data_IF_366014282484
#
_entry.id   IF_366014282484
#
_cell.length_a   1.000
_cell.length_b   1.000
_cell.length_c   1.000
_cell.angle_alpha   90.00
_cell.angle_beta   90.00
_cell.angle_gamma   90.00
#
_symmetry.space_group_name_H-M   'P 1'
#
loop_
_entity.id
_entity.type
_entity.pdbx_description
1 polymer ?
#
# COMPACT_ATOMS: atom_id res chain seq x y z
N UNK A 1 23.99 -14.76 -41.12
CA UNK A 1 24.66 -14.22 -39.91
C UNK A 1 23.65 -12.89 -39.51
N UNK A 2 22.59 -13.38 -38.02
CA UNK A 2 21.54 -12.35 -37.61
C UNK A 2 22.72 -11.68 -36.45
N UNK A 3 22.66 -10.37 -36.98
CA UNK A 3 22.89 -9.42 -36.03
C UNK A 3 22.67 -9.49 -34.52
N UNK A 4 23.50 -10.05 -32.91
CA UNK A 4 23.18 -10.06 -32.35
C UNK A 4 23.25 -8.51 -31.93
N UNK A 5 22.61 -8.61 -31.51
CA UNK A 5 21.65 -6.90 -30.59
C UNK A 5 21.86 -6.86 -29.15
N UNK A 6 23.47 -6.51 -28.65
CA UNK A 6 23.37 -6.27 -27.45
C UNK A 6 21.75 -6.45 -26.62
N UNK A 7 21.42 -7.87 -25.77
CA UNK A 7 20.28 -7.58 -25.13
C UNK A 7 20.62 -6.27 -23.83
N UNK A 8 19.31 -5.58 -24.16
CA UNK A 8 19.93 -4.01 -23.25
C UNK A 8 19.35 -4.98 -22.14
N UNK A 9 20.10 -4.77 -20.69
CA UNK A 9 20.34 -5.69 -19.82
C UNK A 9 18.99 -5.08 -19.16
N UNK A 10 18.67 -6.06 -18.68
CA UNK A 10 17.37 -6.74 -17.72
C UNK A 10 17.96 -5.16 -16.88
N UNK A 11 19.02 -5.16 -16.39
CA UNK A 11 19.10 -3.74 -15.27
C UNK A 11 18.43 -2.62 -15.75
N UNK A 12 18.95 -2.35 -17.27
CA UNK A 12 18.28 -0.72 -17.56
C UNK A 12 17.13 -0.56 -17.98
N UNK A 13 16.07 -1.68 -18.28
CA UNK A 13 14.63 -1.69 -18.25
C UNK A 13 14.09 -1.88 -16.92
N UNK A 14 14.98 -2.06 -15.65
CA UNK A 14 14.09 -2.07 -14.72
C UNK A 14 14.50 -0.42 -14.15
N UNK A 15 15.83 0.16 -14.41
CA UNK A 15 16.31 1.30 -13.76
C UNK A 15 14.93 2.27 -14.38
N UNK A 16 13.97 2.08 -16.12
CA UNK A 16 13.71 3.01 -16.83
C UNK A 16 12.54 3.03 -16.17
N UNK A 17 11.54 1.89 -15.89
CA UNK A 17 10.91 1.51 -15.09
C UNK A 17 10.63 1.83 -13.29
N UNK A 18 11.61 2.00 -12.71
CA UNK A 18 12.18 2.98 -11.34
C UNK A 18 12.18 4.47 -11.46
N UNK A 19 12.49 5.03 -12.50
CA UNK A 19 12.14 6.23 -13.25
C UNK A 19 11.21 6.84 -13.27
N UNK A 20 10.63 6.02 -13.85
CA UNK A 20 9.15 6.27 -14.62
C UNK A 20 7.88 5.94 -13.27
N UNK A 21 8.28 5.15 -12.61
CA UNK A 21 7.45 5.23 -10.91
C UNK A 21 7.97 6.53 -10.22
N UNK A 22 9.26 6.58 -10.33
CA UNK A 22 9.08 7.56 -9.25
C UNK A 22 9.05 9.22 -10.12
N UNK A 23 8.63 9.03 -11.46
CA UNK A 23 8.01 10.35 -12.21
C UNK A 23 6.49 10.68 -11.76
N UNK A 24 5.92 9.32 -11.87
CA UNK A 24 4.55 9.63 -11.53
C UNK A 24 4.03 10.28 -10.07
N UNK A 25 5.33 9.41 -9.10
CA UNK A 25 4.93 9.95 -7.16
C UNK A 25 5.61 11.44 -7.57
N UNK A 26 5.64 11.65 -8.13
CA UNK A 26 6.22 13.57 -8.24
C UNK A 26 5.22 14.15 -8.69
N UNK A 27 4.40 13.80 -9.64
CA UNK A 27 2.86 14.60 -9.61
C UNK A 27 1.81 14.08 -8.63
N UNK A 28 2.47 13.10 -7.98
CA UNK A 28 0.87 12.86 -6.66
C UNK A 28 1.17 14.05 -5.44
N UNK A 29 2.48 14.09 -5.25
CA UNK A 29 2.94 15.32 -4.34
C UNK A 29 2.76 16.32 -4.83
N UNK A 30 2.89 16.65 -6.12
CA UNK A 30 2.52 18.30 -6.32
C UNK A 30 0.91 18.46 -6.20
N UNK A 31 0.22 17.63 -6.60
CA UNK A 31 -1.44 17.75 -6.20
C UNK A 31 -1.44 17.37 -5.27
N UNK A 32 -0.96 16.95 -4.13
CA UNK A 32 -1.51 17.23 -2.50
C UNK A 32 -1.03 18.66 -2.37
N UNK A 33 -0.01 19.02 -3.03
CA UNK A 33 0.47 20.68 -2.25
C UNK A 33 -0.50 21.73 -2.95
N UNK A 34 -1.13 21.34 -4.26
CA UNK A 34 -2.14 22.17 -4.76
C UNK A 34 -3.08 21.74 -4.28
N UNK A 35 -3.69 21.01 -3.44
CA UNK A 35 -5.13 20.68 -3.33
C UNK A 35 -4.98 21.35 -1.44
N UNK A 36 -3.75 21.11 -1.07
CA UNK A 36 -3.82 21.86 0.44
C UNK A 36 -3.66 23.49 0.34
N UNK A 37 -2.85 24.31 -1.32
CA UNK A 37 -3.02 25.27 -1.45
C UNK A 37 -4.49 26.15 -1.69
N UNK A 38 -4.86 25.54 -2.16
CA UNK A 38 -6.45 25.49 -2.76
C UNK A 38 -7.36 25.59 -1.59
N UNK A 39 -7.10 24.54 -0.49
CA UNK A 39 -8.09 24.49 0.78
C UNK A 39 -7.89 25.79 1.39
N UNK A 40 -6.31 26.02 1.94
CA UNK A 40 -6.00 27.25 2.60
C UNK A 40 -6.67 28.74 2.15
N UNK A 41 -6.74 28.52 0.79
CA UNK A 41 -6.94 30.11 0.24
C UNK A 41 -8.42 29.78 0.33
N UNK A 42 -9.30 28.70 0.21
CA UNK A 42 -10.54 28.52 0.08
C UNK A 42 -11.06 28.52 1.33
N UNK A 43 -10.34 28.32 2.36
CA UNK A 43 -10.97 28.35 3.68
C UNK A 43 -10.87 29.31 4.85
N UNK A 44 -9.57 29.74 4.26
CA UNK A 44 -8.68 30.86 5.11
C UNK A 44 -9.75 31.71 6.21
N UNK A 45 -10.50 32.06 5.81
CA UNK A 45 -11.59 32.82 6.81
C UNK A 45 -12.27 32.18 7.71
N UNK A 46 -11.91 30.95 6.99
CA UNK A 46 -12.79 29.95 8.32
C UNK A 46 -12.20 28.94 9.31
N UNK A 47 -10.89 29.15 9.06
CA UNK A 47 -9.74 28.35 9.47
C UNK A 47 -9.52 28.85 10.71
N UNK A 48 -9.06 28.52 11.89
CA UNK A 48 -8.60 29.32 12.86
C UNK A 48 -6.93 29.13 13.00
N UNK A 49 -5.87 29.90 13.38
CA UNK A 49 -4.92 30.05 13.64
C UNK A 49 -4.59 28.75 13.71
N UNK A 50 -4.31 27.81 14.54
CA UNK A 50 -4.02 26.69 14.67
C UNK A 50 -3.91 25.38 13.21
N UNK A 51 -5.36 25.67 12.53
CA UNK A 51 -6.20 25.24 11.58
C UNK A 51 -4.88 25.66 10.16
N UNK A 52 -4.51 26.66 10.11
CA UNK A 52 -4.08 27.36 8.88
C UNK A 52 -2.36 26.91 9.26
N UNK A 53 -1.78 27.02 10.63
CA UNK A 53 -0.57 26.47 11.46
C UNK A 53 0.07 25.33 10.56
N UNK A 54 -1.35 24.00 10.88
CA UNK A 54 -1.06 22.21 10.72
C UNK A 54 -1.04 22.67 8.96
N UNK A 55 -1.83 23.13 8.10
CA UNK A 55 -1.53 23.02 6.94
C UNK A 55 -0.80 23.44 6.14
N UNK A 56 0.08 24.45 6.92
CA UNK A 56 1.56 25.32 6.11
C UNK A 56 2.36 24.41 6.58
N UNK A 57 2.35 23.48 7.55
CA UNK A 57 3.64 22.64 8.48
C UNK A 57 3.20 21.30 7.67
N UNK A 58 1.65 20.89 6.90
CA UNK A 58 1.65 19.65 5.94
C UNK A 58 2.14 19.93 4.48
N UNK A 59 2.50 21.19 3.81
CA UNK A 59 2.74 21.81 2.59
C UNK A 59 3.93 21.95 2.92
N UNK A 60 4.51 22.39 4.17
CA UNK A 60 6.23 22.16 4.28
C UNK A 60 6.85 21.05 3.72
N UNK A 61 6.15 20.13 4.86
CA UNK A 61 6.57 18.49 5.13
C UNK A 61 6.65 18.15 3.60
N UNK A 62 5.17 18.14 2.66
CA UNK A 62 4.61 18.26 0.86
C UNK A 62 6.57 18.54 -0.26
N UNK A 63 6.45 19.63 0.50
CA UNK A 63 7.39 20.47 -0.57
C UNK A 63 8.88 20.26 0.07
N UNK A 64 9.41 19.67 1.10
CA UNK A 64 10.56 19.03 1.88
C UNK A 64 10.91 17.79 1.42
N UNK A 65 9.38 16.57 1.32
CA UNK A 65 9.55 15.61 0.69
C UNK A 65 9.94 15.87 -0.89
N UNK A 66 9.07 16.29 -1.75
CA UNK A 66 9.58 16.65 -3.60
C UNK A 66 10.36 17.15 -3.62
N UNK A 67 11.29 18.60 -2.40
CA UNK A 67 12.86 19.14 -2.77
C UNK A 67 13.77 17.80 -2.62
N UNK A 68 13.28 16.70 -0.94
CA UNK A 68 13.94 15.44 -1.26
C UNK A 68 14.91 14.66 -2.20
N UNK A 69 13.59 14.48 -3.17
CA UNK A 69 13.37 13.39 -4.14
C UNK A 69 14.08 14.33 -5.35
N UNK A 70 14.34 15.45 -5.18
CA UNK A 70 15.24 16.17 -6.90
C UNK A 70 16.21 16.23 -6.27
N UNK A 71 16.74 16.49 -5.08
CA UNK A 71 18.62 17.83 -4.97
C UNK A 71 19.34 17.09 -4.54
N UNK A 72 19.30 15.38 -4.90
CA UNK A 72 21.04 14.49 -4.32
C UNK A 72 20.73 13.27 -5.89
N UNK A 73 21.37 13.65 -6.63
CA UNK A 73 22.04 12.21 -7.62
C UNK A 73 23.17 11.48 -6.60
N UNK A 74 22.33 10.16 -6.42
CA UNK A 74 22.81 9.46 -5.54
C UNK A 74 22.51 8.94 -4.26
N UNK A 75 21.56 10.11 -3.98
CA UNK A 75 20.42 9.90 -2.59
C UNK A 75 19.53 8.73 -2.59
N UNK A 76 19.02 7.92 -3.98
CA UNK A 76 18.23 7.58 -4.01
C UNK A 76 18.84 6.13 -2.76
N UNK A 77 19.77 5.80 -2.60
CA UNK A 77 19.71 4.87 -1.40
C UNK A 77 19.36 5.64 -0.16
N UNK A 78 19.49 6.98 -0.28
CA UNK A 78 18.99 7.28 1.68
C UNK A 78 17.69 7.55 1.56
N UNK A 79 17.11 8.48 0.58
CA UNK A 79 15.95 8.45 0.02
C UNK A 79 14.98 6.99 0.36
N UNK A 80 15.22 6.28 -0.35
CA UNK A 80 14.95 5.09 -0.34
C UNK A 80 14.41 4.33 1.26
N UNK A 81 15.41 4.48 1.97
CA UNK A 81 15.57 4.40 3.46
C UNK A 81 14.78 4.82 4.46
N UNK A 82 14.92 5.84 4.17
CA UNK A 82 14.28 7.02 4.97
C UNK A 82 12.93 7.65 4.90
N UNK A 83 11.91 7.28 3.83
CA UNK A 83 10.90 8.05 3.03
C UNK A 83 10.00 7.41 3.61
N UNK A 84 10.04 6.40 4.45
CA UNK A 84 8.61 5.49 4.69
C UNK A 84 7.90 6.01 6.16
N UNK A 85 9.10 6.89 7.44
CA UNK A 85 8.48 7.05 8.30
C UNK A 85 7.84 8.52 8.38
N UNK A 86 8.64 9.49 7.44
CA UNK A 86 7.72 10.73 7.24
C UNK A 86 6.14 10.19 6.56
N UNK A 87 6.33 9.48 5.81
CA UNK A 87 5.31 8.85 4.82
C UNK A 87 4.18 8.56 5.61
N UNK A 88 4.45 7.43 7.12
CA UNK A 88 3.57 7.13 7.39
C UNK A 88 3.30 7.85 8.87
N UNK A 89 3.93 9.43 9.39
CA UNK A 89 3.94 10.30 9.94
C UNK A 89 2.72 10.96 9.56
N UNK A 90 2.95 11.41 8.55
CA UNK A 90 2.24 12.05 7.30
C UNK A 90 0.71 11.79 7.28
N UNK A 91 0.56 10.28 7.11
CA UNK A 91 -0.76 9.67 6.83
C UNK A 91 -1.80 9.77 7.83
N UNK A 92 -0.75 9.37 9.10
CA UNK A 92 -1.38 9.12 10.48
C UNK A 92 -2.22 10.52 10.72
N UNK A 93 -0.46 11.56 10.46
CA UNK A 93 -1.63 13.03 11.18
C UNK A 93 -2.45 13.60 10.23
N UNK A 94 -2.90 13.27 8.90
CA UNK A 94 -3.15 14.17 8.40
C UNK A 94 -4.93 13.12 8.82
N UNK A 95 -4.87 12.03 8.90
CA UNK A 95 -6.27 11.09 9.30
C UNK A 95 -6.88 11.83 10.30
N UNK A 96 -5.74 11.86 11.52
CA UNK A 96 -5.82 12.71 12.87
C UNK A 96 -6.54 14.17 12.83
N UNK A 97 -5.99 14.83 11.95
CA UNK A 97 -6.36 16.19 12.12
C UNK A 97 -7.79 16.79 12.08
N UNK A 98 -8.21 17.30 13.48
CA UNK A 98 -9.31 17.93 13.51
C UNK A 98 -9.86 19.13 12.19
N UNK A 99 -8.63 19.74 11.68
CA UNK A 99 -8.98 20.62 10.73
C UNK A 99 -8.83 19.88 9.08
N UNK A 100 -8.91 18.80 9.28
CA UNK A 100 -9.56 18.09 8.25
C UNK A 100 -10.84 17.35 7.83
N UNK A 101 -11.56 17.58 8.88
CA UNK A 101 -12.27 16.87 9.50
C UNK A 101 -13.32 18.51 9.69
N UNK A 102 -13.15 19.19 9.70
CA UNK A 102 -13.76 20.36 9.93
C UNK A 102 -13.72 21.09 8.68
N UNK A 103 -12.84 21.19 7.49
CA UNK A 103 -12.99 21.50 6.29
C UNK A 103 -14.03 20.24 5.49
N UNK A 104 -14.00 18.85 5.91
CA UNK A 104 -15.02 17.97 5.37
C UNK A 104 -16.26 18.25 5.83
N UNK A 105 -16.78 18.51 7.03
CA UNK A 105 -18.16 19.03 7.40
C UNK A 105 -18.66 20.62 6.93
N UNK A 106 -17.31 21.56 6.54
CA UNK A 106 -17.89 22.73 6.17
C UNK A 106 -18.19 22.33 4.11
N UNK A 107 -17.36 21.68 3.72
CA UNK A 107 -17.48 21.27 2.72
C UNK A 107 -19.07 20.61 2.00
N UNK A 108 -19.43 19.68 2.95
CA UNK A 108 -20.53 19.01 2.78
C UNK A 108 -21.71 19.89 3.30
N UNK A 109 -21.54 21.10 3.94
CA UNK A 109 -22.57 22.58 4.41
C UNK A 109 -23.01 22.77 2.60
N UNK A 110 -21.75 22.98 1.95
CA UNK A 110 -21.83 23.21 0.59
C UNK A 110 -22.65 22.70 -0.33
N UNK A 111 -22.96 21.10 0.03
CA UNK A 111 -23.49 20.41 -1.19
C UNK A 111 -25.04 20.85 -1.49
N UNK A 112 -25.23 20.68 -3.07
CA UNK A 112 -26.69 21.04 -3.33
C UNK A 112 -27.82 20.37 -2.30
N UNK A 113 -28.71 20.67 -2.35
CA UNK A 113 -29.96 20.36 -2.00
C UNK A 113 -30.70 19.24 -2.62
N UNK A 114 -30.83 18.21 -1.43
CA UNK A 114 -31.48 17.16 -2.26
C UNK A 114 -33.04 17.74 -3.13
N UNK A 115 -33.00 17.14 -4.16
CA UNK A 115 -34.27 17.44 -4.85
C UNK A 115 -35.52 16.78 -4.29
N UNK A 116 -36.85 16.68 -4.56
CA UNK A 116 -38.15 16.31 -4.15
C UNK A 116 -38.01 15.46 -5.30
N UNK A 117 -37.93 15.27 -6.82
CA UNK A 117 -38.36 15.10 -8.12
C UNK A 117 -37.34 13.99 -8.59
N UNK A 118 -36.42 13.13 -8.04
CA UNK A 118 -35.20 12.68 -8.29
C UNK A 118 -34.72 11.66 -7.73
N UNK A 119 -35.18 10.19 -7.33
CA UNK A 119 -34.48 9.03 -6.44
C UNK A 119 -32.94 8.92 -6.74
N UNK A 120 -33.08 9.19 -8.45
CA UNK A 120 -31.59 8.73 -8.97
C UNK A 120 -30.17 9.90 -8.91
N UNK A 121 -30.81 10.99 -8.61
CA UNK A 121 -30.17 11.87 -8.30
C UNK A 121 -29.92 12.44 -6.81
N UNK A 122 -30.71 11.89 -5.89
CA UNK A 122 -30.29 11.82 -4.46
C UNK A 122 -29.62 10.79 -4.28
N UNK A 123 -29.76 9.73 -4.83
CA UNK A 123 -28.93 8.54 -4.57
C UNK A 123 -27.40 8.93 -4.81
N UNK A 124 -26.91 9.28 -6.12
CA UNK A 124 -25.85 9.24 -6.90
C UNK A 124 -25.31 11.21 -5.45
N UNK A 125 -26.00 11.89 -5.06
CA UNK A 125 -25.25 13.14 -4.06
C UNK A 125 -24.95 12.01 -3.07
N UNK A 126 -25.50 11.34 -2.14
CA UNK A 126 -25.87 10.55 -1.08
C UNK A 126 -24.28 9.71 -1.57
N UNK A 127 -24.32 8.93 -2.72
CA UNK A 127 -22.75 8.24 -3.05
C UNK A 127 -21.65 8.71 -2.83
N UNK A 128 -22.02 10.36 -3.42
CA UNK A 128 -20.71 10.78 -3.54
C UNK A 128 -20.54 11.71 -2.17
N UNK A 129 -21.44 12.00 -1.39
CA UNK A 129 -21.09 13.09 -0.08
C UNK A 129 -20.15 11.43 0.70
N UNK A 130 -21.30 10.27 0.91
CA UNK A 130 -20.23 9.26 1.54
C UNK A 130 -19.09 8.89 1.33
N UNK A 131 -19.06 8.44 -0.29
CA UNK A 131 -17.22 8.38 -0.45
C UNK A 131 -16.22 9.57 0.15
N UNK A 132 -17.10 11.09 -0.42
CA UNK A 132 -16.52 11.72 -0.18
C UNK A 132 -16.14 12.13 1.47
N UNK A 133 -17.07 11.72 2.18
CA UNK A 133 -16.86 11.99 4.03
C UNK A 133 -16.22 9.94 4.35
N UNK A 134 -16.12 9.25 3.85
CA UNK A 134 -15.43 8.61 3.97
C UNK A 134 -13.99 8.45 3.99
N UNK A 135 -13.00 9.64 3.64
CA UNK A 135 -11.90 10.20 3.79
C UNK A 135 -10.99 8.80 2.53
N UNK A 136 -11.67 8.13 1.99
CA UNK A 136 -10.83 6.93 1.17
C UNK A 136 -10.29 7.31 0.18
N UNK A 137 -10.91 8.56 -0.04
CA UNK A 137 -10.06 9.24 -1.55
C UNK A 137 -8.51 9.69 -1.16
N UNK A 138 -9.04 10.39 0.15
CA UNK A 138 -7.84 11.03 0.61
C UNK A 138 -6.49 10.22 0.77
N UNK A 139 -7.14 8.91 1.43
CA UNK A 139 -6.19 7.55 1.62
C UNK A 139 -5.30 7.16 0.96
N UNK A 140 -6.55 6.59 -0.05
CA UNK A 140 -5.42 6.01 -1.29
C UNK A 140 -4.73 7.13 -1.72
N UNK A 141 -4.75 8.49 -2.10
CA UNK A 141 -4.11 9.05 -2.85
C UNK A 141 -2.72 9.16 -1.76
N UNK A 142 -2.88 8.87 -0.94
CA UNK A 142 -1.91 9.15 0.17
C UNK A 142 -0.92 8.29 0.29
N UNK A 143 -1.74 7.04 -0.39
CA UNK A 143 -1.21 5.47 -0.10
C UNK A 143 -0.12 5.54 -1.46
N UNK A 144 -1.08 5.86 -2.38
CA UNK A 144 -0.37 6.14 -4.08
C UNK A 144 0.79 7.13 -3.97
N UNK A 145 0.82 7.94 -3.49
CA UNK A 145 1.90 8.99 -3.87
C UNK A 145 3.06 8.68 -3.11
N UNK A 146 3.17 7.88 -1.84
CA UNK A 146 3.91 7.76 -0.82
C UNK A 146 4.01 5.96 -0.44
N UNK A 147 4.60 5.40 -1.52
CA UNK A 147 4.09 3.87 -1.07
C UNK A 147 5.50 3.36 -0.04
N UNK A 148 4.48 2.92 0.98
CA UNK A 148 5.36 1.64 1.82
C UNK A 148 4.72 0.55 1.95
N UNK A 149 6.26 -0.34 2.35
CA UNK A 149 5.99 -1.98 2.61
C UNK A 149 4.58 -2.02 2.96
N UNK A 150 4.52 -3.05 2.47
CA UNK A 150 3.00 -4.11 3.03
C UNK A 150 2.50 -4.26 4.59
N UNK A 151 4.30 -4.64 5.17
CA UNK A 151 4.44 -4.58 6.86
C UNK A 151 3.81 -3.46 7.45
N UNK A 152 4.33 -2.22 7.06
CA UNK A 152 4.23 -1.24 7.97
C UNK A 152 2.91 -0.59 7.23
N UNK A 153 2.70 -0.49 5.49
CA UNK A 153 1.19 0.02 5.21
C UNK A 153 -0.02 -0.35 6.00
N UNK A 154 -0.28 -2.11 6.42
CA UNK A 154 -1.41 -2.80 6.82
C UNK A 154 -1.57 -2.05 8.30
N UNK A 155 -0.73 -1.96 9.06
CA UNK A 155 -0.93 -2.02 10.54
C UNK A 155 -1.14 0.22 10.70
N UNK A 156 0.09 0.96 9.66
CA UNK A 156 -0.62 2.23 9.45
C UNK A 156 -1.94 2.63 8.91
N UNK A 157 -2.64 2.14 8.48
CA UNK A 157 -3.62 1.94 7.37
C UNK A 157 -4.89 1.57 8.97
N UNK A 158 -4.63 0.50 9.27
CA UNK A 158 -5.59 0.29 10.20
C UNK A 158 -5.97 1.34 10.76
N UNK A 159 -4.53 2.30 11.88
CA UNK A 159 -4.12 3.29 12.44
C UNK A 159 -5.01 4.47 11.76
N UNK A 160 -5.27 4.71 10.28
CA UNK A 160 -5.58 6.09 9.54
C UNK A 160 -7.17 5.71 9.72
N UNK A 161 -7.76 4.32 9.26
CA UNK A 161 -8.92 3.84 9.55
C UNK A 161 -9.65 4.42 11.35
N UNK A 162 -8.79 3.64 12.14
CA UNK A 162 -9.29 4.23 13.58
C UNK A 162 -9.47 5.53 13.79
N UNK A 163 -8.27 6.43 13.23
CA UNK A 163 -8.44 7.75 13.36
C UNK A 163 -9.51 8.62 12.76
N UNK A 164 -9.84 8.33 11.84
CA UNK A 164 -10.95 8.33 10.45
C UNK A 164 -12.35 8.40 11.39
N UNK A 165 -12.21 6.70 12.28
CA UNK A 165 -13.54 6.56 12.53
C UNK A 165 -13.87 7.00 13.76
N UNK A 166 -13.14 7.74 14.89
CA UNK A 166 -13.74 8.73 15.91
C UNK A 166 -14.57 9.37 15.21
N UNK A 167 -14.19 10.03 13.91
CA UNK A 167 -15.22 11.34 13.46
C UNK A 167 -16.45 10.99 12.98
N UNK A 168 -16.45 9.82 12.62
CA UNK A 168 -17.88 9.33 11.89
C UNK A 168 -19.32 9.73 12.71
N UNK A 169 -19.14 9.56 13.97
CA UNK A 169 -20.54 10.26 14.74
C UNK A 169 -20.82 11.43 14.55
N UNK A 170 -20.12 12.52 14.12
CA UNK A 170 -20.26 14.06 14.21
C UNK A 170 -20.13 14.16 12.57
N UNK A 171 -19.53 13.40 11.62
CA UNK A 171 -19.88 13.68 10.05
C UNK A 171 -21.80 13.13 10.04
N UNK A 172 -21.81 12.22 10.32
CA UNK A 172 -23.48 11.61 10.10
C UNK A 172 -24.52 12.45 11.18
N UNK A 173 -23.93 13.44 12.15
CA UNK A 173 -24.72 14.78 12.62
C UNK A 173 -24.56 16.19 11.14
N UNK A 174 -23.96 16.02 10.33
CA UNK A 174 -24.11 17.06 9.18
C UNK A 174 -25.20 17.42 8.57
N UNK A 175 -25.98 18.63 8.40
CA UNK A 175 -26.61 19.00 7.33
C UNK A 175 -27.69 18.26 6.64
N UNK A 176 -26.28 17.76 5.19
CA UNK A 176 -26.11 16.74 4.00
C UNK A 176 -26.53 15.47 4.43
N UNK A 177 -26.61 14.77 5.72
CA UNK A 177 -26.37 13.03 6.39
C UNK A 177 -27.64 13.20 7.09
N UNK A 178 -28.04 13.71 7.84
CA UNK A 178 -29.03 14.04 8.41
C UNK A 178 -30.47 14.98 7.31
N UNK A 179 -30.20 14.96 6.14
CA UNK A 179 -31.42 14.93 5.26
C UNK A 179 -32.44 13.51 5.04
N UNK A 180 -34.13 13.81 5.32
CA UNK A 180 -34.21 12.66 4.74
C UNK A 180 -34.33 11.75 4.00
N UNK A 181 -34.02 12.33 2.75
CA UNK A 181 -33.41 11.65 1.66
C UNK A 181 -32.30 10.77 2.07
N UNK A 182 -30.95 11.17 2.39
CA UNK A 182 -29.91 10.34 2.72
C UNK A 182 -30.19 9.47 4.05
N UNK A 183 -30.59 9.86 4.91
CA UNK A 183 -31.00 9.19 6.24
C UNK A 183 -31.94 7.37 5.40
N UNK A 184 -32.87 8.17 4.44
CA UNK A 184 -34.03 6.87 3.67
C UNK A 184 -32.73 5.56 3.16
N UNK A 185 -31.80 6.60 2.38
CA UNK A 185 -30.91 5.79 1.55
C UNK A 185 -29.81 4.85 2.58
N UNK A 186 -29.33 5.79 3.37
CA UNK A 186 -28.73 4.70 4.19
C UNK A 186 -29.23 3.84 4.99
N UNK A 187 -30.55 3.78 5.40
CA UNK A 187 -31.33 2.94 6.12
C UNK A 187 -31.42 1.90 4.80
N UNK A 188 -32.01 1.63 3.96
CA UNK A 188 -32.09 0.76 2.95
C UNK A 188 -30.59 0.40 2.62
N UNK A 189 -29.32 0.86 2.71
CA UNK A 189 -28.24 0.38 2.56
C UNK A 189 -27.74 -0.64 3.49
N UNK A 190 -28.10 0.18 4.88
CA UNK A 190 -28.07 -0.64 5.80
C UNK A 190 -28.62 -2.14 5.69
N UNK A 191 -29.87 -2.34 6.04
CA UNK A 191 -30.60 -2.97 5.59
C UNK A 191 -30.05 -4.02 4.92
N UNK A 192 -29.92 -3.84 3.45
CA UNK A 192 -29.14 -3.98 2.58
C UNK A 192 -27.93 -5.30 2.89
N UNK A 193 -27.38 -4.54 3.48
CA UNK A 193 -26.09 -5.21 3.82
C UNK A 193 -25.95 -6.19 5.05
N UNK A 194 -26.71 -5.76 6.25
CA UNK A 194 -27.52 -6.74 7.10
C UNK A 194 -27.80 -8.54 7.03
N UNK A 195 -28.91 -8.00 5.43
CA UNK A 195 -29.66 -9.51 4.95
C UNK A 195 -28.36 -10.05 4.25
N UNK A 196 -27.50 -9.32 3.48
CA UNK A 196 -26.78 -10.03 2.90
C UNK A 196 -25.49 -10.72 3.86
N UNK A 197 -25.50 -10.21 4.95
CA UNK A 197 -24.33 -11.02 6.01
C UNK A 197 -24.74 -11.96 6.78
N UNK A 198 -27.06 -12.01 6.92
CA UNK A 198 -27.07 -13.01 7.72
C UNK A 198 -27.21 -14.10 6.05
N UNK A 199 -27.77 -13.51 5.00
CA UNK A 199 -27.83 -15.14 4.15
C UNK A 199 -26.23 -15.36 3.87
N UNK A 200 -25.03 -14.88 4.06
CA UNK A 200 -23.54 -15.57 4.16
C UNK A 200 -23.21 -16.37 5.25
N UNK A 201 -23.89 -15.34 6.53
CA UNK A 201 -23.55 -16.48 7.95
C UNK A 201 -24.70 -16.43 8.69
N UNK A 202 -25.43 -17.79 8.82
CA UNK A 202 -26.61 -17.35 9.62
C UNK A 202 -26.94 -17.43 11.18
N UNK A 203 -26.09 -17.98 11.36
CA UNK A 203 -25.22 -18.32 12.87
C UNK A 203 -24.43 -17.26 13.55
N UNK A 204 -24.03 -16.17 13.60
CA UNK A 204 -23.70 -15.28 14.29
C UNK A 204 -24.23 -14.16 14.46
N UNK A 205 -25.03 -13.59 14.56
CA UNK A 205 -25.76 -12.28 14.35
C UNK A 205 -26.88 -12.39 15.76
N UNK A 206 -26.79 -12.11 16.58
CA UNK A 206 -27.71 -12.24 18.01
C UNK A 206 -29.05 -10.97 17.20
N UNK A 207 -30.00 -11.61 17.44
CA UNK A 207 -31.34 -10.35 17.10
C UNK A 207 -31.11 -9.15 17.71
N UNK A 208 -30.81 -9.19 18.85
CA UNK A 208 -30.55 -7.98 19.71
C UNK A 208 -29.58 -6.63 19.27
N UNK A 209 -28.75 -6.62 18.14
CA UNK A 209 -27.72 -6.07 17.63
C UNK A 209 -28.54 -4.90 17.09
N UNK A 210 -29.45 -5.27 15.97
CA UNK A 210 -29.85 -4.84 15.37
C UNK A 210 -31.30 -3.47 15.46
N UNK A 211 -30.94 -2.56 16.06
CA UNK A 211 -31.84 -1.43 16.07
C UNK A 211 -30.82 -0.61 16.52
N UNK A 212 -29.82 0.47 15.38
CA UNK A 212 -29.19 1.62 15.67
C UNK A 212 -30.39 2.48 15.33
N UNK A 213 -29.77 3.85 16.08
CA UNK A 213 -31.10 4.65 15.59
C UNK A 213 -30.07 4.98 13.88
N UNK A 214 -30.37 6.37 13.33
CA UNK A 214 -30.75 6.85 11.90
C UNK A 214 -28.83 7.38 12.35
N UNK A 215 -28.54 7.72 13.13
CA UNK A 215 -26.85 8.47 13.02
C UNK A 215 -25.71 7.12 13.59
N UNK A 216 -26.61 6.11 14.21
CA UNK A 216 -25.68 5.09 14.34
C UNK A 216 -25.79 3.92 12.78
N UNK A 217 -26.80 4.05 12.28
CA UNK A 217 -26.93 3.67 10.39
C UNK A 217 -25.89 3.78 9.73
N UNK A 218 -25.89 5.77 10.06
CA UNK A 218 -25.41 6.14 9.57
C UNK A 218 -23.43 5.87 9.35
N UNK A 219 -22.85 5.76 10.39
CA UNK A 219 -21.97 5.62 11.11
C UNK A 219 -21.14 4.25 10.72
N UNK A 220 -22.26 3.23 10.75
CA UNK A 220 -22.18 1.99 9.66
C UNK A 220 -21.85 1.76 8.59
N UNK A 221 -22.99 2.52 8.02
CA UNK A 221 -22.47 2.32 6.44
C UNK A 221 -21.35 3.05 6.20
N UNK A 222 -21.21 4.12 6.75
CA UNK A 222 -19.37 4.83 6.47
C UNK A 222 -18.49 4.02 7.04
N UNK A 223 -18.35 4.01 8.19
CA UNK A 223 -17.19 2.74 8.32
C UNK A 223 -16.73 1.71 7.98
N UNK A 224 -17.97 1.01 7.08
CA UNK A 224 -17.90 -0.02 6.23
C UNK A 224 -17.21 0.47 4.88
N UNK A 225 -17.85 2.00 4.28
CA UNK A 225 -17.11 1.81 3.26
C UNK A 225 -15.79 2.64 3.71
N UNK A 226 -15.20 3.10 4.94
CA UNK A 226 -14.10 3.17 4.81
C UNK A 226 -13.09 2.31 4.93
N UNK A 227 -13.89 0.85 5.48
CA UNK A 227 -12.77 0.17 5.40
C UNK A 227 -12.60 -1.06 4.33
N UNK A 228 -13.47 -0.95 3.49
CA UNK A 228 -13.66 -1.31 1.81
C UNK A 228 -12.49 -0.13 0.74
N UNK A 229 -13.32 0.74 0.71
CA UNK A 229 -12.10 1.51 -0.19
C UNK A 229 -10.97 2.64 0.33
N UNK A 230 -11.24 2.53 1.70
CA UNK A 230 -9.93 3.16 2.59
C UNK A 230 -8.86 2.06 2.89
N UNK A 231 -8.98 1.50 3.42
CA UNK A 231 -8.22 -0.03 3.67
C UNK A 231 -7.87 -1.47 3.11
N UNK A 232 -8.86 -1.83 2.39
CA UNK A 232 -9.07 -2.87 1.97
C UNK A 232 -8.37 -3.07 0.52
N UNK A 233 -9.00 -2.41 0.01
CA UNK A 233 -8.52 -2.18 -1.60
C UNK A 233 -7.09 -1.80 -1.54
N UNK A 234 -6.54 -0.17 -1.38
CA UNK A 234 -5.40 -0.04 -1.16
C UNK A 234 -4.23 -1.13 -0.56
N UNK A 235 -4.43 -1.99 0.34
CA UNK A 235 -3.81 -3.14 0.73
C UNK A 235 -4.07 -4.06 0.17
N UNK A 236 -5.06 -4.88 -0.99
CA UNK A 236 -5.17 -5.59 -1.94
C UNK A 236 -4.51 -5.42 -2.81
N UNK A 237 -4.49 -4.39 -3.15
CA UNK A 237 -3.38 -3.46 -4.68
C UNK A 237 -1.92 -3.74 -4.28
N UNK A 238 -1.81 -2.98 -3.18
CA UNK A 238 -0.28 -2.93 -2.68
C UNK A 238 0.31 -4.40 -2.76
N UNK A 239 -0.64 -5.44 -1.95
CA UNK A 239 -0.36 -6.91 -1.93
C UNK A 239 -0.24 -7.09 -2.96
N UNK A 240 -0.68 -7.50 -3.88
CA UNK A 240 -0.52 -8.50 -5.62
C UNK A 240 0.34 -7.37 -6.14
N UNK A 241 1.07 -5.74 -5.95
CA UNK A 241 2.12 -5.52 -6.31
C UNK A 241 3.15 -6.10 -5.40
N UNK A 242 3.14 -6.08 -4.54
CA UNK A 242 4.60 -6.79 -3.16
C UNK A 242 4.51 -7.95 -4.17
N UNK A 243 3.86 -8.92 -4.22
CA UNK A 243 3.87 -10.33 -4.67
C UNK A 243 4.06 -11.17 -6.06
N UNK A 244 3.90 -10.01 -6.68
CA UNK A 244 4.47 -9.94 -7.85
C UNK A 244 6.43 -9.61 -8.72
N UNK A 245 6.21 -8.47 -7.78
CA UNK A 245 7.54 -8.57 -7.57
C UNK A 245 8.43 -8.86 -6.89
N UNK A 246 8.20 -10.08 -6.04
CA UNK A 246 8.23 -10.83 -5.01
C UNK A 246 9.22 -12.19 -6.14
N UNK A 247 7.90 -12.58 -7.53
CA UNK A 247 8.09 -13.47 -7.99
C UNK A 247 8.83 -13.05 -9.09
N UNK A 248 8.94 -12.01 -9.32
CA UNK A 248 10.16 -11.75 -10.10
C UNK A 248 11.40 -11.92 -9.66
N UNK A 249 11.80 -11.50 -8.70
CA UNK A 249 12.71 -11.53 -7.66
C UNK A 249 13.29 -13.03 -7.35
N UNK A 250 12.44 -13.79 -7.11
CA UNK A 250 12.37 -15.21 -7.11
C UNK A 250 12.80 -16.46 -8.25
N UNK A 251 12.53 -15.97 -9.34
CA UNK A 251 12.98 -16.14 -10.50
C UNK A 251 14.51 -15.90 -10.79
N UNK A 252 14.38 -14.63 -10.70
CA UNK A 252 15.90 -14.30 -11.02
C UNK A 252 16.73 -15.03 -10.01
N UNK A 253 16.88 -15.12 -8.88
CA UNK A 253 17.45 -15.15 -7.86
C UNK A 253 17.71 -16.87 -8.10
N UNK A 254 16.77 -18.00 -8.57
CA UNK A 254 16.98 -19.02 -9.08
C UNK A 254 17.73 -19.46 -10.25
N UNK A 255 17.50 -18.29 -10.88
CA UNK A 255 18.49 -18.71 -12.49
C UNK A 255 19.74 -18.20 -11.93
N UNK A 256 20.13 -17.34 -11.28
CA UNK A 256 21.69 -17.02 -10.89
C UNK A 256 22.37 -17.90 -9.82
N UNK A 257 21.52 -18.93 -9.50
CA UNK A 257 21.91 -20.14 -8.43
C UNK A 257 22.35 -21.36 -9.55
N UNK A 258 21.57 -21.59 -10.21
CA UNK A 258 21.26 -22.16 -11.21
C UNK A 258 22.99 -21.69 -12.20
N UNK A 259 23.27 -20.98 -12.39
CA UNK A 259 24.70 -20.56 -13.12
C UNK A 259 25.77 -21.15 -12.36
N UNK A 260 25.48 -20.41 -10.73
CA UNK A 260 26.86 -20.60 -9.85
C UNK A 260 26.95 -21.79 -9.97
N UNK A 261 25.82 -22.62 -9.92
CA UNK A 261 26.07 -24.17 -9.70
C UNK A 261 26.92 -24.77 -10.69
N UNK A 262 26.65 -24.67 -12.33
CA UNK A 262 26.67 -25.00 -13.47
C UNK A 262 28.21 -24.46 -13.71
N UNK A 263 28.60 -23.42 -13.31
CA UNK A 263 30.25 -23.24 -13.68
C UNK A 263 31.47 -23.53 -12.63
N UNK A 264 30.57 -24.44 -11.44
CA UNK A 264 31.05 -25.15 -10.21
C UNK A 264 31.44 -26.24 -10.72
N UNK A 265 30.47 -26.85 -11.57
CA UNK A 265 30.53 -28.32 -12.00
C UNK A 265 31.86 -28.13 -13.43
N UNK A 266 31.69 -27.24 -14.08
CA UNK A 266 32.18 -27.28 -15.19
C UNK A 266 34.08 -26.85 -15.22
N UNK A 267 34.86 -26.42 -14.07
CA UNK A 267 35.99 -26.01 -13.92
C UNK A 267 36.94 -27.65 -13.80
N UNK A 268 36.42 -28.63 -13.18
CA UNK A 268 37.05 -29.68 -12.96
C UNK A 268 37.88 -30.67 -13.86
N UNK A 269 37.85 -30.50 -15.22
CA UNK A 269 37.97 -31.81 -16.46
C UNK A 269 38.77 -31.17 -17.39
N UNK A 270 39.42 -30.89 -17.68
CA UNK A 270 40.77 -30.66 -18.77
C UNK A 270 41.90 -30.23 -17.98
N UNK A 271 42.48 -31.27 -17.26
CA UNK A 271 44.04 -31.81 -17.03
C UNK A 271 44.55 -33.10 -17.80
N UNK A 272 44.33 -32.98 -18.65
CA UNK A 272 44.53 -34.24 -19.64
C UNK A 272 45.82 -33.88 -20.07
N UNK A 273 46.88 -34.74 -19.35
CA UNK A 273 48.73 -35.07 -20.32
C UNK A 273 49.07 -34.38 -21.40
N UNK A 274 49.96 -33.55 -21.00
CA UNK A 274 51.09 -33.31 -21.72
C UNK A 274 52.34 -34.06 -21.30
N UNK A 275 52.86 -34.84 -21.17
CA UNK A 275 54.15 -35.68 -21.12
C UNK A 275 54.95 -34.65 -20.92
N UNK A 276 55.98 -33.66 -20.70
CA UNK A 276 57.17 -33.77 -20.63
C UNK A 276 58.21 -34.03 -19.39
N UNK A 277 58.65 -35.43 -19.83
CA UNK A 277 59.82 -35.69 -19.33
C UNK A 277 61.32 -35.15 -19.46
N UNK A 278 61.80 -34.69 -17.97
CA UNK A 278 63.56 -34.46 -18.12
C UNK A 278 63.72 -32.76 -17.48
N UNK A 279 64.50 -33.09 -16.17
CA UNK A 279 65.13 -32.26 -15.92
C UNK A 279 64.98 -31.55 -14.44
N UNK A 280 65.64 -32.60 -13.60
CA UNK A 280 67.04 -32.16 -12.52
C UNK A 280 65.99 -30.74 -11.08
N UNK A 281 66.62 -30.69 -9.96
CA UNK A 281 67.06 -29.97 -9.13
C UNK A 281 66.62 -29.16 -8.56
N UNK A 282 66.32 -28.88 -7.41
CA UNK A 282 67.46 -28.48 -6.26
C UNK A 282 65.91 -28.08 -5.18
N UNK A 283 66.74 -28.29 -3.93
CA UNK A 283 66.14 -28.19 -2.60
C UNK A 283 66.27 -26.54 -2.20
N UNK A 284 64.92 -26.26 -2.02
CA UNK A 284 64.64 -25.44 -0.53
C UNK A 284 63.48 -25.02 0.17
N UNK A 285 63.58 -25.11 1.36
CA UNK A 285 62.97 -25.47 2.58
C UNK A 285 61.43 -24.43 2.47
N UNK A 286 60.96 -25.51 3.44
CA UNK A 286 59.45 -24.70 3.55
C UNK A 286 59.43 -23.57 4.68
N UNK A 287 59.25 -22.50 4.56
CA UNK A 287 58.59 -21.03 5.36
C UNK A 287 57.44 -21.86 4.99
N UNK A 288 56.75 -21.71 6.58
CA UNK A 288 55.52 -21.52 7.42
C UNK A 288 54.76 -20.66 6.58
N UNK A 289 54.02 -20.41 4.71
CA UNK A 289 53.37 -19.80 4.48
C UNK A 289 51.74 -20.10 5.40
N UNK A 290 51.12 -19.29 5.48
CA UNK A 290 49.97 -19.33 5.73
C UNK A 290 49.37 -19.70 5.10
N UNK A 291 48.55 -20.67 5.34
CA UNK A 291 47.47 -21.32 4.21
C UNK A 291 46.56 -20.15 4.37
N UNK A 292 46.46 -20.08 2.52
CA UNK A 292 44.75 -19.31 2.22
C UNK A 292 44.09 -20.01 2.92
N UNK A 293 43.03 -18.35 3.46
CA UNK A 293 42.03 -18.53 4.18
C UNK A 293 41.23 -18.82 2.82
N UNK A 294 40.70 -20.04 2.93
CA UNK A 294 39.51 -20.42 1.83
C UNK A 294 38.44 -19.46 2.29
N UNK A 295 38.53 -18.37 2.01
CA UNK A 295 36.96 -17.32 2.16
C UNK A 295 36.09 -18.10 1.52
N UNK A 296 35.08 -18.22 2.50
CA UNK A 296 33.98 -19.74 2.58
C UNK A 296 33.41 -19.76 1.17
N UNK A 297 33.13 -20.64 0.46
CA UNK A 297 32.63 -20.06 -0.97
C UNK A 297 30.94 -19.96 -0.70
N UNK A 298 30.61 -18.53 -1.49
CA UNK A 298 29.36 -18.32 -1.33
C UNK A 298 28.43 -17.42 0.00
N UNK A 299 29.05 -16.39 0.38
CA UNK A 299 28.21 -15.37 0.10
C UNK A 299 27.85 -14.67 -1.12
N UNK A 300 26.41 -14.43 -1.64
CA UNK A 300 26.65 -13.98 -2.74
C UNK A 300 27.22 -12.77 -2.31
N UNK A 301 27.62 -12.30 -3.58
CA UNK A 301 28.48 -10.64 -3.32
C UNK A 301 26.74 -10.03 -2.92
N UNK A 302 27.33 -9.16 -1.89
CA UNK A 302 26.91 -8.33 -1.43
C UNK A 302 25.98 -7.36 -2.03
N UNK A 303 26.89 -6.84 -3.25
CA UNK A 303 26.48 -6.30 -4.42
C UNK A 303 25.83 -6.69 -5.21
N UNK A 304 25.62 -7.60 -5.76
CA UNK A 304 24.16 -8.40 -6.70
C UNK A 304 23.27 -8.13 -5.85
N UNK A 305 22.52 -8.04 -4.70
CA UNK A 305 21.77 -7.37 -3.79
C UNK A 305 21.10 -6.05 -3.76
N UNK A 306 21.93 -5.83 -3.56
CA UNK A 306 22.19 -4.35 -3.70
C UNK A 306 22.24 -3.13 -5.12
N UNK A 307 22.58 -3.82 -6.25
CA UNK A 307 23.12 -3.27 -7.41
C UNK A 307 21.38 -4.14 -8.15
N UNK A 308 20.88 -5.25 -8.38
CA UNK A 308 19.90 -5.76 -8.88
C UNK A 308 18.38 -5.03 -8.20
N UNK A 309 18.79 -5.15 -7.05
CA UNK A 309 17.79 -4.53 -6.13
C UNK A 309 17.75 -3.85 -5.09
N UNK A 310 18.53 -2.29 -5.26
CA UNK A 310 18.80 -1.51 -4.39
C UNK A 310 17.84 -1.70 -2.75
N UNK A 311 16.39 -1.80 -3.22
CA UNK A 311 15.28 -1.50 -2.28
C UNK A 311 14.82 -2.87 -1.26
N UNK A 312 15.23 -4.03 -1.80
CA UNK A 312 14.65 -5.10 -1.55
C UNK A 312 16.01 -6.01 -0.52
N UNK A 313 15.70 -5.66 0.61
CA UNK A 313 16.43 -6.82 1.59
C UNK A 313 15.27 -7.89 1.48
N UNK A 314 15.92 -9.13 1.63
CA UNK A 314 15.29 -10.26 1.66
C UNK A 314 14.09 -10.31 2.46
N UNK A 315 12.93 -10.61 2.33
CA UNK A 315 12.14 -10.52 2.99
C UNK A 315 11.85 -11.43 4.33
N UNK A 316 11.46 -11.11 5.07
CA UNK A 316 11.41 -11.56 6.22
C UNK A 316 10.81 -12.89 6.32
N UNK A 317 11.40 -13.97 6.81
CA UNK A 317 10.63 -15.14 6.85
C UNK A 317 9.08 -15.10 6.88
N UNK A 318 8.61 -14.64 7.70
CA UNK A 318 7.26 -14.01 7.74
C UNK A 318 6.86 -13.32 6.36
N UNK A 319 7.09 -12.89 6.11
CA UNK A 319 6.79 -11.74 4.58
C UNK A 319 6.99 -13.07 3.35
N UNK A 320 8.01 -13.25 3.58
CA UNK A 320 8.38 -14.79 2.55
C UNK A 320 6.87 -15.33 1.99
N UNK A 321 6.75 -16.16 3.50
CA UNK A 321 5.47 -16.98 3.78
C UNK A 321 4.56 -16.37 2.81
N UNK A 322 4.13 -15.20 3.48
CA UNK A 322 3.14 -14.66 3.41
C UNK A 322 2.92 -14.21 1.68
N UNK A 323 4.06 -13.99 0.87
CA UNK A 323 4.05 -13.68 -0.26
C UNK A 323 3.90 -15.17 -0.82
N UNK A 324 4.41 -16.19 -0.47
CA UNK A 324 4.24 -17.42 -1.24
C UNK A 324 2.92 -18.37 -0.94
N UNK A 325 2.40 -17.57 0.05
CA UNK A 325 0.47 -17.96 -0.10
C UNK A 325 0.01 -16.80 -0.86
N UNK A 326 0.02 -15.51 -0.51
CA UNK A 326 -0.11 -14.96 -1.86
C UNK A 326 -0.06 -14.97 -3.27
N UNK A 327 0.83 -15.69 -3.78
CA UNK A 327 1.13 -16.33 -5.00
C UNK A 327 0.88 -17.68 -5.33
N UNK A 328 0.62 -18.17 -4.65
CA UNK A 328 -0.11 -20.50 -4.75
C UNK A 328 -1.36 -19.32 -5.11
N UNK A 329 -2.26 -18.78 -5.08
CA UNK A 329 -3.37 -18.80 -5.60
C UNK A 329 -3.39 -17.03 -6.62
N UNK A 330 -2.50 -17.31 -7.76
CA UNK A 330 -3.22 -16.90 -8.93
C UNK A 330 -4.20 -17.44 -9.21
N UNK A 331 -5.37 -16.10 -9.52
CA UNK A 331 -7.07 -16.00 -9.66
C UNK A 331 -7.19 -16.52 -10.92
N UNK A 332 -6.25 -18.00 -11.16
CA UNK A 332 -6.29 -17.77 -12.99
C UNK A 332 -7.33 -19.06 -12.93
N UNK A 333 -7.68 -20.23 -12.12
CA UNK A 333 -8.88 -20.86 -12.01
C UNK A 333 -10.43 -20.64 -12.22
N UNK A 334 -10.76 -21.14 -12.70
CA UNK A 334 -12.21 -20.27 -12.52
C UNK A 334 -12.89 -20.52 -10.77
N UNK A 335 -12.54 -22.01 -10.48
CA UNK A 335 -12.99 -22.31 -9.06
C UNK A 335 -11.86 -21.42 -7.63
N UNK A 336 -11.22 -20.55 -8.19
CA UNK A 336 -10.75 -19.94 -7.14
C UNK A 336 -11.19 -18.37 -7.06
N UNK A 337 -11.61 -17.68 -8.38
CA UNK A 337 -12.89 -16.99 -8.13
C UNK A 337 -13.93 -17.25 -7.48
N UNK A 338 -14.45 -18.27 -7.11
CA UNK A 338 -15.47 -18.47 -6.34
C UNK A 338 -14.78 -19.03 -4.40
N UNK A 339 -14.03 -19.33 -4.52
CA UNK A 339 -12.90 -18.93 -3.28
C UNK A 339 -12.92 -17.98 -2.55
N UNK A 340 -12.41 -16.81 -4.15
CA UNK A 340 -12.24 -15.48 -2.97
C UNK A 340 -13.30 -14.67 -2.73
N UNK A 341 -14.55 -15.01 -3.52
CA UNK A 341 -15.11 -14.17 -3.28
C UNK A 341 -15.96 -15.12 -2.29
N UNK A 342 -16.12 -15.51 -1.89
CA UNK A 342 -16.90 -16.82 -0.32
C UNK A 342 -15.58 -16.14 0.85
N UNK A 343 -14.52 -16.44 0.34
CA UNK A 343 -13.42 -15.31 1.52
C UNK A 343 -13.59 -13.73 1.74
N UNK A 344 -14.30 -12.99 0.40
CA UNK A 344 -14.18 -11.78 0.70
C UNK A 344 -16.14 -11.73 1.44
N UNK A 345 -16.76 -12.26 0.71
CA UNK A 345 -18.11 -12.00 2.22
C UNK A 345 -18.09 -12.45 3.06
N UNK A 346 -17.50 -13.66 3.27
CA UNK A 346 -16.91 -13.77 5.22
C UNK A 346 -16.41 -13.05 5.43
N UNK A 347 -15.00 -12.02 5.04
CA UNK A 347 -14.23 -10.99 5.85
C UNK A 347 -15.12 -10.03 5.57
N UNK A 348 -15.84 -9.75 4.56
CA UNK A 348 -16.94 -8.46 4.47
C UNK A 348 -18.14 -9.05 5.36
N UNK A 349 -18.44 -9.90 6.27
CA UNK A 349 -19.59 -10.35 7.09
C UNK A 349 -18.84 -10.11 8.58
N UNK A 350 -17.21 -10.51 8.68
CA UNK A 350 -16.99 -10.53 10.01
C UNK A 350 -16.58 -8.93 10.04
N UNK A 351 -16.39 -8.48 9.43
CA UNK A 351 -15.62 -6.68 9.47
C UNK A 351 -17.24 -6.17 9.77
N UNK A 352 -18.42 -6.08 9.02
CA UNK A 352 -19.50 -5.85 9.16
C UNK A 352 -20.16 -6.02 11.01
N UNK A 353 -19.70 -7.70 11.24
CA UNK A 353 -20.04 -7.65 12.73
C UNK A 353 -19.43 -6.92 13.77
N UNK A 354 -17.94 -6.91 13.34
CA UNK A 354 -17.31 -5.80 14.32
C UNK A 354 -17.60 -4.74 14.06
N UNK A 355 -17.89 -3.73 12.96
CA UNK A 355 -18.44 -2.94 13.03
C UNK A 355 -19.79 -2.23 13.88
N UNK A 356 -20.87 -3.43 13.88
CA UNK A 356 -21.84 -3.20 14.55
C UNK A 356 -21.75 -3.73 15.97
N UNK A 357 -20.48 -4.53 16.39
CA UNK A 357 -20.71 -4.41 18.18
C UNK A 357 -20.06 -3.08 18.46
N UNK A 358 -19.58 -1.91 17.79
CA UNK A 358 -18.91 -0.96 18.21
C UNK A 358 -19.08 0.08 17.90
N UNK A 359 -20.26 0.40 17.37
CA UNK A 359 -20.98 1.43 16.83
C UNK A 359 -21.99 1.83 18.01
N UNK A 360 -21.59 3.13 18.10
CA UNK A 360 -22.94 3.40 19.51
C UNK A 360 -24.41 2.76 19.02
N UNK A 361 -25.17 2.27 20.33
CA UNK A 361 -26.81 2.34 19.52
C UNK A 361 -27.93 3.71 18.91
#
# INVERSE_FOLDING_TARGET
MQPMWPRVSSSWQRHVQAARAEQDSGLLDALALVVIAVGLLRFWAVLSAADVAFLLAMAAASAVLLAWRRAVPGSARSFARHRELPAVVLRVAIAASPTAWKVTRQTLGGVPPYSSGSGGWNLAVFALSLGFCSFAATANVLALARPVRLALHAPTQALVMLCIWWHNAAICESPALQHPAAQQATAATYSALTALVRLGNPLTLPPALARHGPAGQCSAVLALAELLLGFLAPTLLLAASEAELYQRWKRAWLKWQKQQLGESSGSGGSGGGGDNAGGSSSSQMPAAAAGPQVEPPNQPPSQLHSDLFPCLRPPSKGAACLYDLLSRHPFTEPNDVVIAALTALLLLGAAWQAILAVTPM
#
